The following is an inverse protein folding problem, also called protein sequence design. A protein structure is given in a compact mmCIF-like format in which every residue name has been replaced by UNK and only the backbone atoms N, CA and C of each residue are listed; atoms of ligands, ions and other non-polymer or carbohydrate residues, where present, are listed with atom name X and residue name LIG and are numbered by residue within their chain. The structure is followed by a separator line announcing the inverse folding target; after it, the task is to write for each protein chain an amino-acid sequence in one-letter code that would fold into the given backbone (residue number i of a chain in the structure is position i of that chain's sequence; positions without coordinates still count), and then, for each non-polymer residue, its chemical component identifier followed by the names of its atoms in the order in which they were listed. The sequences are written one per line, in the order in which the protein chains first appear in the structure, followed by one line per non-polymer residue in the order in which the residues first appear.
data_IF_486288861252
#
_entry.id   IF_486288861252
#
_cell.length_a   1.000
_cell.length_b   1.000
_cell.length_c   1.000
_cell.angle_alpha   90.00
_cell.angle_beta   90.00
_cell.angle_gamma   90.00
#
_symmetry.space_group_name_H-M   'P 1'
#
loop_
_entity.id
_entity.type
_entity.pdbx_description
1 polymer ?
#
# COMPACT_ATOMS: atom_id res chain seq x y z
N UNK A 1 32.63 0.02 2.22
CA UNK A 1 32.97 -1.34 2.75
C UNK A 1 32.39 -2.14 2.18
N UNK A 2 30.61 -2.22 1.94
CA UNK A 2 30.04 -2.65 0.64
C UNK A 2 30.08 -3.09 -0.81
N UNK A 3 30.55 -1.93 -1.06
CA UNK A 3 31.59 -1.59 -2.36
C UNK A 3 32.14 -2.41 -2.86
N UNK A 4 33.48 -2.17 -1.88
CA UNK A 4 35.00 -2.67 -1.81
C UNK A 4 34.51 -4.47 -1.69
N UNK A 5 33.46 -5.39 -0.95
CA UNK A 5 33.48 -6.35 -0.77
C UNK A 5 32.91 -7.33 -2.14
N UNK A 6 31.82 -6.17 -2.74
CA UNK A 6 31.59 -6.27 -4.21
C UNK A 6 32.37 -6.84 -5.53
N UNK A 7 34.05 -5.92 -5.46
CA UNK A 7 34.40 -5.75 -6.43
C UNK A 7 35.28 -6.81 -6.04
N UNK A 8 35.73 -7.95 -4.77
CA UNK A 8 37.05 -8.70 -4.49
C UNK A 8 35.81 -9.89 -4.01
N UNK A 9 34.54 -9.79 -4.55
CA UNK A 9 34.40 -10.54 -4.45
C UNK A 9 34.12 -12.28 -5.34
N UNK A 10 34.66 -13.36 -4.95
CA UNK A 10 34.94 -14.38 -5.62
C UNK A 10 33.90 -15.54 -5.49
N UNK A 11 32.85 -15.38 -4.65
CA UNK A 11 31.72 -16.44 -4.61
C UNK A 11 30.54 -15.89 -5.02
N UNK A 12 28.81 -16.40 -5.46
CA UNK A 12 27.74 -16.07 -5.82
C UNK A 12 27.22 -15.06 -4.31
N UNK A 13 27.74 -16.30 -3.00
CA UNK A 13 27.06 -16.05 -1.84
C UNK A 13 27.57 -14.57 -1.72
N UNK A 14 29.12 -14.61 -1.79
CA UNK A 14 29.47 -12.65 -1.55
C UNK A 14 29.42 -11.75 -2.31
N UNK A 15 29.12 -11.86 -3.24
CA UNK A 15 28.31 -11.24 -3.82
C UNK A 15 27.04 -10.68 -3.72
N UNK A 16 26.23 -11.72 -3.26
CA UNK A 16 24.72 -11.62 -2.92
C UNK A 16 24.96 -10.81 -1.75
N UNK A 17 25.51 -11.05 -0.83
CA UNK A 17 25.65 -10.10 0.60
C UNK A 17 25.97 -8.99 0.26
N UNK A 18 27.21 -8.12 -0.40
CA UNK A 18 27.81 -7.49 -0.82
C UNK A 18 26.80 -6.55 -1.38
N UNK A 19 25.90 -7.46 -2.17
CA UNK A 19 24.80 -6.36 -3.07
C UNK A 19 23.28 -5.80 -2.22
N UNK A 20 23.47 -6.90 -1.71
CA UNK A 20 22.13 -7.02 -0.24
C UNK A 20 22.26 -5.74 0.27
N UNK A 21 23.65 -6.05 1.27
CA UNK A 21 24.22 -4.97 1.67
C UNK A 21 24.37 -3.51 1.28
N UNK A 22 24.36 -3.69 -0.23
CA UNK A 22 24.15 -1.58 -0.77
C UNK A 22 23.00 -1.47 -0.97
N UNK A 23 22.22 -2.54 -1.26
CA UNK A 23 20.59 -1.94 -1.31
C UNK A 23 19.98 -1.55 0.04
N UNK A 24 20.75 -2.10 1.04
CA UNK A 24 19.98 -1.61 2.57
C UNK A 24 20.52 -0.48 2.83
N UNK A 25 21.78 0.01 2.46
CA UNK A 25 22.71 1.19 2.63
C UNK A 25 21.12 2.67 1.71
N UNK A 26 21.44 1.82 0.40
CA UNK A 26 20.09 2.84 -0.37
C UNK A 26 19.57 3.38 -0.11
N UNK A 27 18.38 2.46 0.57
CA UNK A 27 17.27 2.33 1.27
C UNK A 27 17.65 3.03 2.65
N UNK A 28 18.22 3.36 3.37
CA UNK A 28 18.17 3.89 4.76
C UNK A 28 18.82 5.50 4.42
N UNK A 29 19.57 5.72 3.34
CA UNK A 29 19.58 7.13 2.36
C UNK A 29 18.11 7.04 1.95
N UNK A 30 17.13 6.49 1.73
CA UNK A 30 15.97 6.78 1.63
C UNK A 30 16.15 7.35 -0.27
N UNK A 31 16.93 7.24 -1.27
CA UNK A 31 17.12 7.05 -2.05
C UNK A 31 16.48 6.36 -3.15
N UNK A 32 15.39 6.70 -3.59
CA UNK A 32 14.79 5.81 -4.38
C UNK A 32 14.93 5.26 -6.11
N UNK A 33 15.88 5.95 -6.27
CA UNK A 33 16.71 5.89 -8.03
C UNK A 33 17.70 5.18 -7.14
N UNK A 34 18.98 5.18 -6.46
CA UNK A 34 19.94 4.19 -6.04
C UNK A 34 19.26 2.74 -5.34
N UNK A 35 18.19 2.61 -5.25
CA UNK A 35 16.97 1.43 -4.08
C UNK A 35 16.86 0.70 -5.58
N UNK A 36 16.47 1.78 -6.60
CA UNK A 36 15.89 0.91 -7.73
C UNK A 36 17.14 -0.12 -8.32
N UNK A 37 18.12 0.54 -8.83
CA UNK A 37 19.33 0.06 -9.04
C UNK A 37 19.74 -0.91 -8.48
N UNK A 38 20.03 -1.27 -7.16
CA UNK A 38 20.47 -2.04 -6.24
C UNK A 38 19.92 -3.27 -6.41
N UNK A 39 18.27 -3.12 -6.58
CA UNK A 39 17.39 -4.23 -6.29
C UNK A 39 17.09 -4.64 -7.44
N UNK A 40 17.36 -3.67 -8.54
CA UNK A 40 17.07 -4.82 -10.19
C UNK A 40 18.78 -5.53 -10.12
N UNK A 41 19.17 -4.89 -10.14
CA UNK A 41 20.94 -5.75 -10.09
C UNK A 41 21.22 -6.84 -9.53
N UNK A 42 20.55 -6.34 -8.07
CA UNK A 42 20.26 -8.15 -7.38
C UNK A 42 19.26 -9.12 -7.74
N UNK A 43 18.05 -8.86 -8.09
CA UNK A 43 17.25 -9.79 -8.36
C UNK A 43 17.43 -10.55 -9.72
N UNK A 44 18.52 -9.76 -10.89
CA UNK A 44 19.32 -10.40 -12.27
C UNK A 44 19.86 -11.81 -11.61
N UNK A 45 20.57 -11.68 -10.28
CA UNK A 45 21.25 -13.18 -9.93
C UNK A 45 20.30 -14.38 -10.17
N UNK A 46 20.44 -15.32 -10.89
CA UNK A 46 19.88 -16.46 -10.82
C UNK A 46 19.54 -17.72 -9.76
N UNK A 47 20.32 -17.36 -8.91
CA UNK A 47 20.27 -18.32 -7.39
C UNK A 47 20.34 -17.24 -6.29
N UNK A 48 19.02 -16.78 -6.41
CA UNK A 48 18.77 -15.80 -4.89
C UNK A 48 17.56 -16.64 -4.52
N UNK A 49 18.08 -17.02 -2.99
CA UNK A 49 17.15 -17.24 -2.05
C UNK A 49 15.70 -16.74 -2.29
N UNK A 50 14.53 -17.05 -1.68
CA UNK A 50 13.22 -16.60 -1.15
C UNK A 50 13.28 -15.19 -1.12
N UNK A 51 13.52 -15.08 0.33
CA UNK A 51 13.73 -13.90 1.37
C UNK A 51 14.73 -13.17 0.92
N UNK A 52 15.84 -13.08 0.00
CA UNK A 52 16.38 -11.99 -0.05
C UNK A 52 15.69 -11.31 -1.50
N UNK A 53 15.15 -12.57 -2.28
CA UNK A 53 14.23 -11.90 -3.62
C UNK A 53 12.95 -10.83 -2.94
N UNK A 54 12.34 -11.74 -2.16
CA UNK A 54 10.94 -10.90 -1.07
C UNK A 54 11.87 -9.47 -0.79
N UNK A 55 12.81 -9.59 0.41
CA UNK A 55 13.30 -8.13 0.43
C UNK A 55 13.76 -7.05 -0.37
N UNK A 56 14.40 -7.79 -1.50
CA UNK A 56 14.79 -7.00 -2.84
C UNK A 56 13.32 -6.56 -3.59
N UNK A 57 12.31 -7.29 -3.72
CA UNK A 57 11.37 -6.56 -4.45
C UNK A 57 10.42 -5.69 -3.48
N UNK A 58 10.73 -5.90 -2.49
CA UNK A 58 9.96 -4.88 -1.32
C UNK A 58 10.45 -3.73 -1.63
N UNK A 59 11.51 -3.50 -1.39
CA UNK A 59 12.30 -2.42 -1.40
C UNK A 59 12.31 -1.40 -2.85
N UNK A 60 12.45 -2.07 -3.75
CA UNK A 60 11.91 -2.07 -5.14
C UNK A 60 10.98 -0.77 -5.37
N UNK A 61 9.18 -1.78 -5.08
CA UNK A 61 8.18 -1.58 -4.81
C UNK A 61 7.92 -0.53 -4.41
N UNK A 62 8.65 -0.23 -2.83
CA UNK A 62 8.26 1.28 -2.49
C UNK A 62 9.07 1.72 -2.82
N UNK A 63 10.33 2.01 -3.49
CA UNK A 63 10.69 3.09 -4.26
C UNK A 63 9.84 3.42 -5.53
N UNK A 64 9.85 2.56 -6.22
CA UNK A 64 8.56 3.20 -7.36
C UNK A 64 7.27 3.63 -6.81
N UNK A 65 6.70 3.31 -5.53
CA UNK A 65 5.72 3.65 -4.93
C UNK A 65 5.88 5.45 -4.66
N UNK A 66 7.48 5.79 -3.98
CA UNK A 66 7.48 7.14 -3.95
C UNK A 66 7.66 7.82 -5.10
N UNK A 67 8.18 7.48 -6.00
CA UNK A 67 8.29 7.89 -7.54
C UNK A 67 7.18 8.15 -8.22
N UNK A 68 5.66 7.26 -7.80
CA UNK A 68 4.50 7.27 -8.48
C UNK A 68 4.91 6.41 -9.56
N UNK A 69 5.55 5.69 -9.86
CA UNK A 69 5.71 4.57 -10.32
C UNK A 69 4.62 3.34 -9.94
N UNK A 70 3.10 3.49 -10.43
CA UNK A 70 2.68 2.55 -9.84
C UNK A 70 2.27 1.47 -10.25
N UNK A 71 2.61 1.34 -11.70
CA UNK A 71 2.41 -0.10 -12.72
C UNK A 71 3.76 -0.89 -12.34
N UNK A 72 4.95 0.30 -12.13
CA UNK A 72 6.02 -1.16 -11.38
C UNK A 72 5.67 -1.79 -10.00
N UNK A 73 5.52 -0.53 -9.06
CA UNK A 73 5.18 -1.44 -7.99
C UNK A 73 4.51 -1.92 -8.10
N UNK A 74 3.04 -2.62 -8.49
CA UNK A 74 2.22 -3.65 -8.71
C UNK A 74 2.54 -4.74 -9.34
N UNK A 75 3.57 -5.09 -10.27
CA UNK A 75 4.38 -5.81 -10.35
C UNK A 75 5.26 -6.83 -9.39
N UNK A 76 5.92 -5.84 -8.63
CA UNK A 76 7.23 -6.17 -7.58
C UNK A 76 6.10 -6.56 -6.15
N UNK A 77 4.92 -6.09 -5.58
CA UNK A 77 4.13 -6.22 -5.08
C UNK A 77 3.31 -7.63 -4.90
N UNK A 78 2.80 -7.63 -6.30
CA UNK A 78 1.75 -9.03 -6.12
C UNK A 78 2.60 -10.30 -5.79
N UNK A 79 3.87 -10.65 -5.68
CA UNK A 79 4.59 -11.89 -5.67
C UNK A 79 4.73 -11.85 -3.90
N UNK A 80 4.60 -10.59 -3.37
CA UNK A 80 4.68 -10.49 -1.52
C UNK A 80 3.41 -10.46 -1.29
N UNK A 81 2.45 -9.77 -1.51
CA UNK A 81 1.07 -9.82 -1.12
C UNK A 81 0.40 -10.82 -0.63
N UNK A 82 0.96 -12.27 -1.38
CA UNK A 82 0.28 -13.48 -1.15
C UNK A 82 0.74 -13.91 0.83
N UNK A 83 1.48 -13.74 1.57
CA UNK A 83 1.90 -14.10 2.59
C UNK A 83 1.60 -12.60 3.75
N UNK A 84 0.43 -12.60 4.06
CA UNK A 84 -0.30 -11.44 4.83
C UNK A 84 0.13 -12.00 6.24
N UNK A 85 0.60 -12.96 6.61
CA UNK A 85 1.14 -13.10 8.35
C UNK A 85 2.46 -12.19 8.28
N UNK A 86 3.24 -12.05 7.51
CA UNK A 86 3.87 -11.61 7.89
C UNK A 86 3.76 -9.77 7.80
N UNK A 87 4.91 -8.65 8.48
CA UNK A 87 4.57 -7.73 8.36
C UNK A 87 4.75 -6.66 6.97
N UNK A 88 6.18 -7.78 6.35
CA UNK A 88 5.84 -7.15 4.87
C UNK A 88 4.83 -7.46 3.69
N UNK A 89 4.03 -8.66 3.83
CA UNK A 89 3.42 -8.92 2.92
C UNK A 89 1.96 -8.71 3.22
N UNK A 90 1.89 -8.12 4.40
CA UNK A 90 0.71 -7.87 4.88
C UNK A 90 0.90 -5.95 4.34
N UNK A 91 1.78 -5.24 4.47
CA UNK A 91 2.08 -3.95 3.82
C UNK A 91 1.70 -3.83 2.47
N UNK A 92 2.20 -5.07 1.78
CA UNK A 92 2.31 -4.71 0.17
C UNK A 92 1.28 -5.71 -0.04
N UNK A 93 0.02 -6.08 0.75
CA UNK A 93 -1.62 -6.56 0.08
C UNK A 93 -1.93 -4.84 0.47
N UNK A 94 -1.85 -4.20 1.00
CA UNK A 94 -2.19 -2.58 1.50
C UNK A 94 -1.83 -1.31 0.02
N UNK A 95 -0.28 -1.74 -0.01
CA UNK A 95 0.13 -1.36 -1.07
C UNK A 95 -0.34 -1.12 -2.13
N UNK A 96 -0.64 -2.92 -2.76
CA UNK A 96 -0.79 -2.98 -3.87
C UNK A 96 -2.34 -2.90 -4.22
N UNK A 97 -3.48 -2.81 -3.03
CA UNK A 97 -4.18 -2.46 -3.57
C UNK A 97 -4.57 -0.80 -3.72
N UNK A 98 -3.76 0.05 -2.87
CA UNK A 98 -3.68 1.28 -2.62
C UNK A 98 -3.27 1.17 -4.58
N UNK A 99 -2.01 1.38 -4.89
CA UNK A 99 -1.73 1.24 -6.88
C UNK A 99 -2.86 1.26 -7.71
N UNK A 100 -3.47 0.24 -6.95
CA UNK A 100 -4.53 -0.08 -8.26
C UNK A 100 -5.06 1.16 -8.05
N UNK A 101 -5.60 1.56 -7.01
CA UNK A 101 -6.58 2.84 -6.16
C UNK A 101 -6.28 4.30 -7.23
N UNK A 102 -4.44 4.08 -6.86
CA UNK A 102 -3.97 5.16 -7.73
C UNK A 102 -4.06 5.38 -9.25
N UNK A 103 -3.73 3.92 -10.00
CA UNK A 103 -4.21 3.85 -11.28
C UNK A 103 -5.24 3.83 -11.82
N UNK A 104 -6.51 4.42 -11.20
CA UNK A 104 -7.93 4.41 -11.37
C UNK A 104 -8.31 3.12 -11.57
N UNK A 105 -7.62 1.95 -11.60
CA UNK A 105 -8.28 0.36 -11.44
C UNK A 105 -8.89 0.34 -10.04
N UNK A 106 -9.98 0.68 -10.06
CA UNK A 106 -11.03 1.02 -8.55
C UNK A 106 -11.32 -0.71 -7.87
N UNK A 107 -12.20 -1.43 -9.42
CA UNK A 107 -12.33 -2.98 -9.27
C UNK A 107 -11.16 -3.65 -8.41
N UNK A 108 -9.75 -3.54 -9.24
CA UNK A 108 -8.33 -4.00 -8.67
C UNK A 108 -8.47 -4.28 -7.24
N UNK A 109 -8.51 -2.71 -6.99
CA UNK A 109 -8.09 -2.03 -5.54
C UNK A 109 -9.12 -2.91 -4.85
N UNK A 110 -10.54 -3.14 -5.17
CA UNK A 110 -11.48 -2.79 -4.13
C UNK A 110 -11.56 -5.00 -3.79
N UNK A 111 -10.91 -5.75 -5.21
CA UNK A 111 -11.09 -6.79 -4.91
C UNK A 111 -9.52 -7.68 -4.43
N UNK A 112 -8.68 -6.37 -3.85
CA UNK A 112 -7.30 -7.06 -3.18
C UNK A 112 -7.39 -6.54 -2.27
N UNK A 113 -8.09 -5.61 -1.74
CA UNK A 113 -8.65 -5.21 -0.09
C UNK A 113 -9.81 -6.21 0.19
N UNK A 114 -11.09 -6.88 -0.44
CA UNK A 114 -11.77 -7.90 -0.11
C UNK A 114 -10.90 -9.02 0.17
N UNK A 115 -10.17 -9.47 -0.86
CA UNK A 115 -9.16 -10.82 -0.83
C UNK A 115 -8.37 -10.52 0.68
N UNK A 116 -8.06 -9.18 1.38
CA UNK A 116 -7.17 -9.35 2.50
C UNK A 116 -8.15 -9.51 3.97
N UNK A 117 -9.10 -9.14 3.83
CA UNK A 117 -10.13 -9.56 5.06
C UNK A 117 -10.40 -10.85 5.44
N UNK A 118 -10.60 -11.81 3.79
CA UNK A 118 -10.54 -13.23 4.26
C UNK A 118 -9.78 -13.83 4.26
N UNK A 119 -8.16 -13.12 4.25
CA UNK A 119 -6.74 -13.97 4.74
C UNK A 119 -6.47 -13.79 6.06
N UNK A 120 -6.19 -14.63 6.84
CA UNK A 120 -5.96 -15.07 8.48
C UNK A 120 -4.76 -13.86 8.59
N UNK A 121 -4.71 -12.74 8.82
CA UNK A 121 -3.52 -12.06 9.27
C UNK A 121 -3.59 -11.65 10.65
N UNK A 122 -2.19 -11.12 11.24
CA UNK A 122 -2.41 -10.66 12.75
C UNK A 122 -1.80 -8.74 12.74
N UNK A 123 -1.69 -8.93 11.17
CA UNK A 123 -1.03 -7.55 10.62
C UNK A 123 -2.72 -6.64 11.01
N UNK A 124 -3.23 -5.71 12.03
CA UNK A 124 -4.22 -4.93 11.64
C UNK A 124 -4.15 -4.25 11.77
N UNK A 125 -2.74 -3.73 12.02
CA UNK A 125 -2.91 -2.15 11.16
C UNK A 125 -3.20 -2.21 9.60
N UNK A 126 -2.14 -2.82 8.97
CA UNK A 126 -2.32 -2.91 7.45
C UNK A 126 -3.97 -3.13 6.69
N UNK A 127 -4.65 -3.87 7.66
CA UNK A 127 -5.97 -4.18 7.23
C UNK A 127 -6.98 -3.19 7.37
N UNK A 128 -6.57 -2.81 8.75
CA UNK A 128 -7.52 -1.32 8.96
C UNK A 128 -7.06 -0.60 7.63
N UNK A 129 -6.27 0.31 7.37
CA UNK A 129 -5.47 0.87 6.45
C UNK A 129 -6.57 0.65 4.83
N UNK A 130 -6.36 -1.20 4.48
CA UNK A 130 -7.38 -1.39 3.78
C UNK A 130 -8.69 -1.00 3.36
N UNK A 131 -9.26 -1.71 4.56
CA UNK A 131 -10.69 -1.09 5.27
C UNK A 131 -11.41 0.78 5.10
N UNK A 132 -9.97 1.55 5.26
CA UNK A 132 -9.81 2.53 5.36
C UNK A 132 -9.71 2.96 3.62
N UNK A 133 -9.33 2.55 3.13
CA UNK A 133 -8.58 2.31 1.10
C UNK A 133 -10.38 2.09 0.91
N UNK A 134 -11.38 1.07 1.11
CA UNK A 134 -12.61 0.97 0.91
C UNK A 134 -13.60 2.02 0.82
N UNK A 135 -13.40 2.65 2.30
CA UNK A 135 -13.70 3.97 2.49
C UNK A 135 -13.76 5.00 1.25
N UNK A 136 -12.62 4.95 0.81
CA UNK A 136 -12.26 5.88 -0.04
C UNK A 136 -12.88 6.04 -1.43
N UNK A 137 -12.72 4.13 -1.77
CA UNK A 137 -13.14 4.08 -2.84
C UNK A 137 -15.01 3.94 -3.17
N UNK A 138 -15.86 3.90 -2.10
CA UNK A 138 -16.96 4.06 -2.21
C UNK A 138 -17.52 5.72 -1.80
N UNK A 139 -16.69 6.54 -1.55
CA UNK A 139 -16.61 7.68 -1.76
C UNK A 139 -16.14 8.25 -2.93
N UNK A 140 -15.48 7.70 -3.83
CA UNK A 140 -14.96 8.04 -5.36
C UNK A 140 -16.51 7.65 -5.95
N UNK A 141 -17.18 6.08 -5.62
CA UNK A 141 -18.32 5.81 -6.55
C UNK A 141 -19.57 6.69 -5.89
N UNK A 142 -19.24 7.92 -5.29
CA UNK A 142 -20.30 8.48 -4.43
C UNK A 142 -21.54 7.71 -3.75
N UNK A 143 -21.18 6.70 -2.68
CA UNK A 143 -21.87 5.74 -2.10
C UNK A 143 -21.25 6.07 -0.27
N UNK A 144 -21.44 7.01 -0.10
CA UNK A 144 -21.38 7.86 0.92
C UNK A 144 -21.77 6.63 2.00
N UNK A 145 -22.96 6.37 2.48
CA UNK A 145 -23.34 5.53 3.54
C UNK A 145 -22.69 4.45 3.70
N UNK A 146 -22.62 3.75 2.58
CA UNK A 146 -21.14 2.42 2.47
C UNK A 146 -19.64 2.95 2.88
N UNK A 147 -19.44 4.02 2.56
CA UNK A 147 -17.97 4.56 2.76
C UNK A 147 -18.01 4.95 4.78
N UNK A 148 -19.24 5.30 4.99
CA UNK A 148 -19.13 5.43 6.48
C UNK A 148 -19.40 4.31 7.20
N UNK A 149 -19.98 3.00 6.48
CA UNK A 149 -20.07 1.94 7.31
C UNK A 149 -18.93 1.40 7.68
N UNK A 150 -17.91 1.54 6.70
CA UNK A 150 -16.44 0.74 6.55
C UNK A 150 -15.68 1.45 8.13
N UNK A 151 -15.87 2.95 8.15
CA UNK A 151 -15.19 3.53 9.28
C UNK A 151 -16.07 3.62 10.63
N UNK A 152 -16.83 3.34 11.02
CA UNK A 152 -18.01 2.89 11.89
C UNK A 152 -17.65 1.50 12.51
N UNK A 153 -17.60 0.47 11.64
CA UNK A 153 -17.35 -0.77 11.63
C UNK A 153 -15.94 -0.72 12.36
N UNK A 154 -14.91 0.02 11.71
CA UNK A 154 -13.41 -0.14 12.04
C UNK A 154 -13.09 0.92 13.47
N UNK A 155 -13.92 1.74 13.70
CA UNK A 155 -14.23 2.14 14.59
C UNK A 155 -14.10 1.71 16.11
N UNK A 156 -15.45 0.58 15.82
CA UNK A 156 -15.53 0.03 17.03
C UNK A 156 -15.07 -1.08 17.09
N UNK A 157 -13.96 -1.60 16.38
CA UNK A 157 -13.28 -2.83 16.65
C UNK A 157 -12.17 -2.23 17.09
N UNK A 158 -11.58 -1.55 16.42
CA UNK A 158 -9.84 -1.71 16.08
C UNK A 158 -9.68 -0.79 17.40
N UNK A 159 -8.47 -0.88 18.14
CA UNK A 159 -8.31 -0.23 19.64
C UNK A 159 -6.62 -0.22 20.08
N UNK A 160 -6.14 -0.33 18.85
CA UNK A 160 -4.65 0.37 18.66
C UNK A 160 -4.46 1.49 19.04
N UNK A 161 -2.93 1.65 19.44
CA UNK A 161 -2.77 3.50 19.84
C UNK A 161 -1.73 3.99 18.69
N UNK A 162 -2.49 3.87 17.78
CA UNK A 162 -1.12 4.15 16.49
C UNK A 162 -2.02 5.26 15.55
N UNK A 163 -2.05 5.74 14.92
CA UNK A 163 -2.66 7.15 13.90
C UNK A 163 -3.96 6.54 13.05
N UNK A 164 -4.40 4.95 13.17
CA UNK A 164 -5.75 4.59 12.96
C UNK A 164 -7.01 5.67 13.27
N UNK A 165 -7.24 5.30 14.43
CA UNK A 165 -8.27 6.45 14.96
C UNK A 165 -8.54 7.60 14.31
N UNK A 166 -7.34 8.21 14.38
CA UNK A 166 -7.34 9.78 13.82
C UNK A 166 -8.08 10.26 12.56
N UNK A 167 -7.29 8.79 11.97
CA UNK A 167 -7.61 9.11 10.32
C UNK A 167 -9.09 8.29 10.31
N UNK A 168 -9.59 7.98 10.76
CA UNK A 168 -10.98 7.43 10.98
C UNK A 168 -12.07 8.45 11.14
N UNK A 169 -11.64 9.30 12.56
CA UNK A 169 -12.45 10.23 13.16
C UNK A 169 -11.98 11.44 11.85
N UNK A 170 -10.75 12.14 10.98
CA UNK A 170 -10.93 13.15 9.97
C UNK A 170 -11.92 12.57 8.76
N UNK A 171 -11.92 11.17 8.28
CA UNK A 171 -12.43 10.63 7.19
C UNK A 171 -14.02 10.64 7.65
N UNK A 172 -14.39 10.30 8.49
CA UNK A 172 -15.88 10.85 8.84
C UNK A 172 -16.11 11.55 9.23
N UNK A 173 -15.46 12.88 9.31
CA UNK A 173 -15.87 14.55 9.16
C UNK A 173 -16.19 14.68 7.85
N UNK A 174 -15.19 14.24 6.96
CA UNK A 174 -15.12 14.33 5.12
C UNK A 174 -16.93 13.76 4.72
N UNK A 175 -16.44 12.82 5.06
CA UNK A 175 -17.65 12.23 4.72
C UNK A 175 -19.04 13.17 5.36
N UNK A 176 -19.41 13.51 6.26
CA UNK A 176 -20.13 14.07 7.14
C UNK A 176 -20.40 15.77 6.14
N UNK A 177 -19.60 16.20 5.97
CA UNK A 177 -19.11 17.61 5.06
C UNK A 177 -20.19 17.33 3.65
N UNK A 178 -20.02 16.00 2.88
CA UNK A 178 -20.23 15.56 1.80
C UNK A 178 -21.64 15.14 1.68
N UNK A 179 -22.25 14.58 2.87
CA UNK A 179 -23.56 14.32 3.02
C UNK A 179 -24.02 15.87 2.72
N UNK A 180 -23.46 16.69 3.99
CA UNK A 180 -24.61 18.40 3.97
C UNK A 180 -24.51 18.73 2.72
N UNK A 181 -23.42 18.68 1.83
CA UNK A 181 -23.10 19.37 0.94
C UNK A 181 -24.06 18.74 -0.24
N UNK A 182 -24.16 17.25 -0.53
CA UNK A 182 -25.23 16.92 -1.43
C UNK A 182 -26.86 17.35 -0.60
N UNK A 183 -26.85 17.68 0.21
CA UNK A 183 -28.47 17.75 0.69
C UNK A 183 -28.72 19.57 0.61
N UNK A 184 -27.91 20.10 0.35
CA UNK A 184 -28.54 21.54 0.04
C UNK A 184 -28.12 21.77 -1.31
N UNK A 185 -27.53 20.91 -2.40
CA UNK A 185 -27.89 21.02 -3.92
C UNK A 185 -29.14 20.40 -4.08
N UNK A 186 -29.74 19.23 -3.43
CA UNK A 186 -31.45 18.98 -3.53
C UNK A 186 -32.02 19.85 -3.21
N UNK A 187 -32.04 20.75 -2.37
CA UNK A 187 -33.58 21.49 -1.34
C UNK A 187 -33.31 22.86 -2.36
N UNK A 188 -32.13 22.97 -3.17
CA UNK A 188 -32.04 24.05 -4.12
C UNK A 188 -32.68 24.27 -5.37
N UNK A 189 -32.43 22.93 -5.77
CA UNK A 189 -32.77 21.85 -7.02
C UNK A 189 -34.26 22.19 -6.98
N UNK A 190 -35.10 21.49 -5.94
CA UNK A 190 -36.01 21.40 -5.81
C UNK A 190 -36.90 23.03 -5.15
N UNK A 191 -36.22 23.82 -4.92
CA UNK A 191 -37.14 25.41 -4.78
C UNK A 191 -37.53 25.91 -6.30
N UNK A 192 -36.18 25.60 -7.76
CA UNK A 192 -36.18 26.42 -8.55
C UNK A 192 -36.94 25.89 -9.15
N UNK A 193 -37.68 24.81 -9.38
CA UNK A 193 -38.37 23.65 -10.05
C UNK A 193 -40.20 24.03 -9.91
N UNK A 194 -40.45 24.57 -8.64
CA UNK A 194 -41.51 24.78 -8.09
C UNK A 194 -41.75 26.44 -8.78
N UNK A 195 -41.39 27.10 -9.59
CA UNK A 195 -41.53 28.81 -9.68
C UNK A 195 -42.23 28.49 -11.42
#
# INVERSE_FOLDING_TARGET
YFQQMLRVASSSTMRTTAQLGILRCHQHEGNAEAIIAAATQLLEQEQLSDNIRQEALYYRAKAHLSNEQYGLAVVDLSPISKEVRTPMGAEAKYQLANAYFQLGSIELAEEEVMSFTQMQTTQQYWLAKGLILLSDINVQRGDLFQAKQYLLALQSNYHHQDDIPAIITQKLQEIQALESANEQETTETEEDTTL
#
